data_IF_074130074422
#
_entry.id   IF_074130074422
#
_cell.length_a   1.000
_cell.length_b   1.000
_cell.length_c   1.000
_cell.angle_alpha   90.00
_cell.angle_beta   90.00
_cell.angle_gamma   90.00
#
_symmetry.space_group_name_H-M   'P 1'
#
loop_
_entity.id
_entity.type
_entity.pdbx_description
1 polymer ?
#
# COMPACT_ATOMS: atom_id res chain seq x y z
N UNK A 1 15.78 -44.07 45.76
CA UNK A 1 16.94 -43.56 45.38
C UNK A 1 17.72 -42.44 46.76
N UNK A 2 18.51 -43.56 47.05
CA UNK A 2 19.33 -42.52 48.45
C UNK A 2 19.82 -41.19 48.32
N UNK A 3 20.23 -40.58 48.75
CA UNK A 3 20.33 -39.20 48.73
C UNK A 3 22.11 -39.58 49.55
N UNK A 4 23.11 -39.48 48.25
CA UNK A 4 24.34 -39.56 48.55
C UNK A 4 24.78 -38.56 49.55
N UNK A 5 24.85 -38.17 50.63
CA UNK A 5 25.60 -37.49 51.84
C UNK A 5 26.79 -37.82 51.71
N UNK A 6 27.75 -36.52 50.74
CA UNK A 6 28.85 -36.26 50.58
C UNK A 6 29.37 -35.06 51.78
N UNK A 7 30.79 -35.84 52.10
CA UNK A 7 31.64 -35.30 53.07
C UNK A 7 31.72 -33.80 53.32
N UNK A 8 31.55 -32.93 54.28
CA UNK A 8 31.61 -31.36 54.12
C UNK A 8 33.24 -31.25 53.02
N UNK A 9 34.12 -31.83 53.79
CA UNK A 9 35.41 -31.59 52.93
C UNK A 9 36.04 -33.31 52.18
N UNK A 10 36.25 -33.03 50.67
CA UNK A 10 36.40 -33.84 50.02
C UNK A 10 38.14 -33.83 49.20
N UNK A 11 38.91 -34.69 49.10
CA UNK A 11 39.83 -34.44 48.23
C UNK A 11 39.69 -34.28 46.75
N UNK A 12 38.41 -34.72 46.15
CA UNK A 12 38.37 -34.03 44.86
C UNK A 12 38.16 -32.73 44.72
N UNK A 13 37.78 -31.63 45.69
CA UNK A 13 37.42 -30.70 45.95
C UNK A 13 38.69 -29.75 45.31
N UNK A 14 39.78 -30.03 46.08
CA UNK A 14 41.37 -29.52 45.93
C UNK A 14 41.35 -28.98 44.45
N UNK A 15 41.30 -29.16 43.92
CA UNK A 15 41.79 -29.24 42.38
C UNK A 15 40.13 -27.72 41.70
N UNK A 16 40.80 -26.55 41.83
CA UNK A 16 39.76 -25.82 41.32
C UNK A 16 39.37 -26.20 40.27
N UNK A 17 37.86 -26.01 39.75
CA UNK A 17 37.46 -26.14 38.44
C UNK A 17 37.13 -24.48 37.23
N UNK A 18 37.98 -25.58 36.23
CA UNK A 18 38.27 -24.39 35.58
C UNK A 18 36.88 -23.45 34.85
N UNK A 19 36.85 -22.02 36.13
CA UNK A 19 35.28 -21.18 35.65
C UNK A 19 34.91 -21.34 33.74
N UNK A 20 34.02 -22.05 33.75
CA UNK A 20 33.37 -21.67 32.47
C UNK A 20 33.47 -19.97 31.87
N UNK A 21 33.96 -18.86 31.48
CA UNK A 21 33.64 -18.00 31.03
C UNK A 21 32.37 -17.88 30.47
N UNK A 22 31.52 -17.28 31.26
CA UNK A 22 30.31 -17.29 30.65
C UNK A 22 29.93 -16.29 29.34
N UNK A 23 30.35 -16.60 28.13
CA UNK A 23 30.12 -15.21 27.27
C UNK A 23 29.23 -14.86 27.57
N UNK A 24 29.52 -13.00 27.29
CA UNK A 24 28.61 -11.72 27.76
C UNK A 24 27.77 -11.90 26.21
N UNK A 25 26.26 -11.46 26.22
CA UNK A 25 24.94 -11.72 25.32
C UNK A 25 25.57 -10.44 24.87
N UNK A 26 25.67 -10.61 22.92
CA UNK A 26 25.58 -9.86 21.85
C UNK A 26 24.39 -8.55 22.33
N UNK A 27 25.11 -7.02 22.40
CA UNK A 27 24.83 -5.80 22.55
C UNK A 27 23.53 -5.90 21.51
N UNK A 28 22.32 -5.63 21.64
CA UNK A 28 21.28 -5.18 20.70
C UNK A 28 21.69 -3.88 20.31
N UNK A 29 21.80 -4.21 18.69
CA UNK A 29 21.45 -3.26 17.32
C UNK A 29 20.91 -2.91 16.77
N UNK A 30 20.02 -1.64 16.34
CA UNK A 30 19.19 -1.49 15.79
C UNK A 30 19.20 -1.98 14.65
N UNK A 31 17.84 -1.97 13.87
CA UNK A 31 18.04 -2.61 12.29
C UNK A 31 18.11 -1.77 11.26
N UNK A 32 18.06 -0.95 11.40
CA UNK A 32 18.51 0.89 11.01
C UNK A 32 19.95 0.79 10.94
N UNK A 33 20.62 0.42 12.22
CA UNK A 33 21.90 0.62 11.92
C UNK A 33 22.55 1.06 10.43
N UNK A 34 22.48 0.08 9.76
CA UNK A 34 22.90 0.06 8.14
C UNK A 34 23.08 1.17 7.32
N UNK A 35 21.69 1.32 7.39
CA UNK A 35 20.92 2.57 6.77
C UNK A 35 21.14 3.99 6.98
N UNK A 36 21.16 4.12 8.35
CA UNK A 36 22.02 5.59 8.90
C UNK A 36 23.85 5.63 8.34
N UNK A 37 24.51 4.44 8.77
CA UNK A 37 25.95 4.64 7.81
C UNK A 37 25.95 4.86 6.72
N UNK A 38 24.95 4.29 6.04
CA UNK A 38 25.40 4.67 4.15
C UNK A 38 24.70 5.79 3.99
N UNK A 39 23.50 6.44 4.50
CA UNK A 39 23.17 8.25 4.45
C UNK A 39 24.18 9.08 5.06
N UNK A 40 24.84 8.55 6.33
CA UNK A 40 25.76 9.43 6.34
C UNK A 40 26.79 9.52 5.39
N UNK A 41 27.31 8.67 5.06
CA UNK A 41 28.86 8.40 3.69
C UNK A 41 27.80 9.12 2.86
N UNK A 42 27.60 8.83 1.61
CA UNK A 42 26.84 9.32 0.60
C UNK A 42 27.19 10.54 0.67
N UNK A 43 26.39 11.64 2.02
CA UNK A 43 26.40 13.02 1.96
C UNK A 43 27.26 13.53 2.06
N UNK A 44 28.77 13.15 2.78
CA UNK A 44 29.91 13.66 2.82
C UNK A 44 30.72 13.82 1.60
N UNK A 45 31.24 14.46 1.07
CA UNK A 45 32.21 15.06 0.35
C UNK A 45 34.00 15.27 0.84
N UNK A 46 34.77 14.17 1.38
CA UNK A 46 36.00 14.81 2.02
C UNK A 46 36.74 15.97 2.31
N UNK A 47 36.31 17.04 1.46
CA UNK A 47 36.95 18.18 1.67
C UNK A 47 35.71 19.22 0.93
N UNK A 48 34.54 19.35 1.68
CA UNK A 48 33.32 19.96 1.22
C UNK A 48 33.77 21.56 1.49
N UNK A 49 34.14 21.95 2.80
CA UNK A 49 34.03 23.00 3.62
C UNK A 49 35.15 24.16 3.36
N UNK A 50 36.73 23.23 3.50
CA UNK A 50 37.51 24.06 3.51
C UNK A 50 38.39 23.40 2.35
N UNK A 51 38.62 22.88 1.53
CA UNK A 51 38.91 22.37 0.36
C UNK A 51 40.48 21.25 0.80
N UNK A 52 41.09 21.08 0.06
CA UNK A 52 42.52 19.99 -0.04
C UNK A 52 43.51 21.18 1.13
N UNK A 53 44.23 20.59 2.34
CA UNK A 53 44.78 21.02 2.81
C UNK A 53 46.31 21.59 1.83
N UNK A 54 46.80 21.04 0.94
CA UNK A 54 47.46 21.63 -0.06
C UNK A 54 47.26 21.08 -1.28
N UNK A 55 47.09 22.37 -2.22
CA UNK A 55 46.24 21.74 -3.69
C UNK A 55 47.32 21.58 -4.55
N UNK A 56 47.04 20.43 -4.92
CA UNK A 56 48.28 20.05 -6.18
C UNK A 56 48.26 20.91 -7.44
N UNK A 57 48.98 21.57 -7.30
CA UNK A 57 49.21 22.36 -8.68
C UNK A 57 49.50 21.19 -10.07
N UNK A 58 48.54 21.86 -11.06
CA UNK A 58 48.80 21.07 -12.37
C UNK A 58 50.18 21.16 -13.09
N UNK A 59 50.97 19.86 -13.29
CA UNK A 59 51.94 19.74 -13.95
C UNK A 59 52.03 20.27 -15.91
N UNK A 60 52.63 21.37 -15.99
CA UNK A 60 52.45 21.61 -17.72
C UNK A 60 52.60 20.52 -18.23
N UNK A 61 53.14 19.44 -18.26
CA UNK A 61 52.82 18.42 -19.35
C UNK A 61 51.38 18.02 -19.17
N UNK A 62 50.60 18.13 -18.26
CA UNK A 62 48.88 17.72 -17.83
C UNK A 62 48.08 18.60 -18.42
N UNK A 63 48.38 19.05 -19.80
CA UNK A 63 47.51 20.27 -19.94
C UNK A 63 46.11 19.60 -20.73
N UNK A 64 44.79 20.24 -20.01
CA UNK A 64 43.71 19.41 -21.18
C UNK A 64 43.58 19.88 -21.96
N UNK A 65 43.44 19.10 -23.23
CA UNK A 65 43.32 18.16 -24.45
C UNK A 65 41.57 18.17 -24.88
N UNK A 66 41.45 18.52 -26.31
CA UNK A 66 39.95 18.66 -26.19
C UNK A 66 39.13 17.56 -26.08
N UNK A 67 38.04 17.28 -25.71
CA UNK A 67 37.11 15.79 -25.60
C UNK A 67 37.79 15.42 -24.34
N UNK A 68 38.78 15.78 -23.17
CA UNK A 68 39.35 14.87 -22.29
C UNK A 68 38.57 14.90 -21.22
N UNK A 69 37.74 15.60 -21.33
CA UNK A 69 36.78 15.57 -19.70
C UNK A 69 35.17 15.41 -20.65
N UNK A 70 35.22 14.77 -21.95
CA UNK A 70 33.25 14.21 -22.40
C UNK A 70 33.43 12.88 -21.92
N UNK A 71 31.82 12.83 -21.35
CA UNK A 71 31.37 11.73 -20.32
C UNK A 71 31.34 10.56 -21.49
N UNK A 72 32.23 9.45 -21.96
CA UNK A 72 32.06 8.34 -22.98
C UNK A 72 30.73 7.53 -22.67
N UNK A 73 29.59 8.13 -23.45
CA UNK A 73 28.17 7.40 -23.21
C UNK A 73 28.95 5.91 -23.84
N UNK A 74 28.32 4.53 -23.53
CA UNK A 74 28.82 3.48 -23.65
C UNK A 74 27.83 2.90 -24.99
N UNK A 75 28.62 2.38 -25.85
CA UNK A 75 28.14 2.37 -27.19
C UNK A 75 26.80 1.24 -27.39
N UNK A 76 25.44 1.54 -27.88
CA UNK A 76 24.82 1.04 -27.69
C UNK A 76 24.46 -0.10 -28.65
N UNK A 77 24.89 -1.25 -27.92
CA UNK A 77 24.73 -2.79 -28.23
C UNK A 77 23.37 -2.74 -28.04
N UNK A 78 22.94 -3.34 -29.48
CA UNK A 78 21.56 -4.06 -29.01
C UNK A 78 20.63 -4.40 -28.80
N UNK A 79 21.08 -4.80 -27.46
CA UNK A 79 20.84 -5.38 -26.30
C UNK A 79 20.42 -4.75 -25.26
N UNK A 80 20.75 -3.13 -24.95
CA UNK A 80 20.47 -1.98 -23.84
C UNK A 80 18.50 -1.84 -24.04
N UNK A 81 17.94 -1.86 -25.26
CA UNK A 81 16.74 -1.49 -25.27
C UNK A 81 15.65 -2.09 -24.02
N UNK A 82 16.06 -3.04 -23.70
CA UNK A 82 14.98 -3.91 -22.84
C UNK A 82 14.64 -3.60 -21.52
N UNK A 83 15.44 -2.02 -20.58
CA UNK A 83 15.69 -2.46 -19.45
C UNK A 83 15.61 -1.34 -18.85
N UNK A 84 15.29 -0.43 -20.08
CA UNK A 84 14.73 0.96 -19.63
C UNK A 84 12.73 0.98 -19.40
N UNK A 85 11.98 0.79 -18.68
CA UNK A 85 10.75 1.05 -18.64
C UNK A 85 9.89 0.21 -19.78
N UNK A 86 9.70 -0.50 -19.83
CA UNK A 86 8.88 -1.53 -20.62
C UNK A 86 7.38 -0.85 -19.56
N UNK A 87 6.64 0.49 -20.06
CA UNK A 87 5.68 0.85 -19.57
C UNK A 87 4.82 -0.34 -19.69
N UNK A 88 4.80 -0.68 -18.31
CA UNK A 88 3.89 -1.99 -18.14
C UNK A 88 1.62 -1.89 -18.41
N UNK A 89 1.79 -0.49 -19.03
CA UNK A 89 0.52 -0.34 -19.83
C UNK A 89 0.21 0.00 -20.96
N UNK A 90 0.85 -1.28 -21.82
CA UNK A 90 0.55 -1.17 -23.54
C UNK A 90 -0.89 -0.79 -23.61
N UNK A 91 -1.01 0.45 -23.87
CA UNK A 91 -2.44 0.70 -23.78
C UNK A 91 -3.03 0.07 -25.89
N UNK A 92 -4.03 -0.50 -26.02
CA UNK A 92 -4.63 -1.24 -26.70
C UNK A 92 -3.61 -0.55 -28.29
N UNK A 93 -3.73 -1.69 -28.84
CA UNK A 93 -3.49 -1.02 -30.01
C UNK A 93 -4.80 -0.26 -31.01
N UNK A 94 -4.82 0.55 -31.87
CA UNK A 94 -5.47 1.31 -32.73
C UNK A 94 -6.18 0.12 -33.40
N UNK A 95 -7.41 0.36 -33.40
CA UNK A 95 -8.07 -0.72 -34.26
C UNK A 95 -7.69 -0.30 -36.04
N UNK A 96 -7.56 -1.25 -36.75
CA UNK A 96 -6.94 -1.38 -38.03
C UNK A 96 -8.04 -0.64 -38.99
N UNK A 97 -7.62 0.28 -40.10
CA UNK A 97 -8.41 1.12 -41.10
C UNK A 97 -9.56 0.15 -41.76
N UNK A 98 -9.52 -1.38 -41.72
CA UNK A 98 -10.44 -2.20 -42.46
C UNK A 98 -11.32 -2.97 -41.32
N UNK A 99 -11.31 -2.36 -39.71
CA UNK A 99 -12.37 -2.68 -39.11
C UNK A 99 -13.17 -1.61 -38.56
N UNK A 100 -14.62 -2.50 -39.77
CA UNK A 100 -15.81 -1.64 -39.62
C UNK A 100 -16.39 -1.90 -38.13
N UNK A 101 -16.58 -0.55 -37.48
CA UNK A 101 -17.38 -1.31 -36.02
C UNK A 101 -18.79 -1.13 -36.72
N UNK A 102 -19.84 -2.30 -35.93
CA UNK A 102 -20.76 -2.65 -35.85
C UNK A 102 -21.94 -0.68 -36.02
N UNK A 103 -21.85 -0.58 -36.86
CA UNK A 103 -22.65 1.06 -36.88
C UNK A 103 -24.31 0.60 -36.79
N UNK A 104 -25.02 0.95 -35.50
CA UNK A 104 -26.18 0.96 -35.58
C UNK A 104 -26.92 -0.69 -34.93
N UNK A 105 -26.90 -0.98 -34.05
CA UNK A 105 -27.65 -2.52 -33.66
C UNK A 105 -29.01 -2.21 -34.06
N UNK A 106 -29.14 -2.97 -35.20
CA UNK A 106 -30.45 -3.05 -35.50
C UNK A 106 -31.43 -4.21 -35.59
N UNK A 107 -31.70 -4.03 -34.00
CA UNK A 107 -32.50 -5.07 -33.15
C UNK A 107 -33.98 -4.97 -34.36
N UNK A 108 -34.26 -6.36 -34.90
CA UNK A 108 -35.64 -6.75 -35.50
C UNK A 108 -36.73 -6.72 -34.15
N UNK A 109 -36.48 -6.01 -32.83
CA UNK A 109 -37.30 -6.04 -31.85
C UNK A 109 -38.14 -4.89 -32.02
N UNK A 110 -39.50 -5.25 -32.08
CA UNK A 110 -41.06 -3.83 -32.14
C UNK A 110 -40.48 -3.20 -30.94
N UNK A 111 -40.35 -1.81 -30.80
CA UNK A 111 -40.08 -1.13 -29.45
C UNK A 111 -41.35 -0.65 -28.86
N UNK A 112 -42.28 -0.22 -30.00
CA UNK A 112 -43.48 0.00 -29.32
C UNK A 112 -44.47 -1.13 -29.05
N UNK A 113 -44.43 -2.41 -29.08
CA UNK A 113 -44.90 -3.88 -28.61
C UNK A 113 -44.12 -4.19 -27.33
N UNK A 114 -42.70 -3.75 -27.14
CA UNK A 114 -42.39 -4.01 -26.11
C UNK A 114 -42.68 -2.74 -24.86
N UNK A 115 -42.92 -1.35 -24.83
CA UNK A 115 -42.99 -0.66 -24.47
C UNK A 115 -44.57 -0.49 -23.63
N UNK A 116 -45.61 -1.30 -24.11
CA UNK A 116 -46.88 -1.49 -24.02
C UNK A 116 -46.69 -2.39 -22.42
N UNK A 117 -45.59 -2.84 -22.54
CA UNK A 117 -45.56 -3.46 -20.81
C UNK A 117 -45.61 -2.19 -20.02
N UNK A 118 -46.82 -1.97 -18.91
CA UNK A 118 -47.06 -0.07 -18.39
C UNK A 118 -46.09 -0.07 -17.67
N UNK A 119 -45.52 0.83 -17.49
CA UNK A 119 -44.33 1.33 -16.87
C UNK A 119 -44.80 1.16 -15.04
N UNK A 120 -44.84 -0.28 -14.79
CA UNK A 120 -44.89 0.34 -13.22
C UNK A 120 -43.77 1.22 -12.20
N UNK A 121 -44.65 2.00 -11.46
CA UNK A 121 -43.71 3.09 -10.62
C UNK A 121 -42.95 2.59 -9.83
N UNK A 122 -41.22 2.78 -9.94
CA UNK A 122 -40.62 2.23 -9.26
C UNK A 122 -41.07 2.67 -7.25
N UNK A 123 -41.22 1.29 -6.73
CA UNK A 123 -41.14 1.38 -5.20
C UNK A 123 -40.60 2.58 -4.63
N UNK A 124 -40.71 3.73 -3.84
CA UNK A 124 -40.15 4.63 -2.89
C UNK A 124 -38.94 3.75 -1.87
N UNK A 125 -37.59 4.06 -2.51
CA UNK A 125 -36.32 3.08 -1.52
C UNK A 125 -35.32 4.31 -1.86
N UNK A 126 -34.76 4.20 -0.73
CA UNK A 126 -33.67 5.33 -0.56
C UNK A 126 -32.55 4.27 -0.40
N UNK A 127 -30.60 4.39 -1.01
CA UNK A 127 -30.10 3.92 -1.44
C UNK A 127 -28.55 4.43 -0.51
N UNK A 128 -28.06 3.88 0.40
CA UNK A 128 -27.00 4.72 1.39
C UNK A 128 -25.82 4.22 0.57
N UNK A 129 -25.61 3.51 0.01
CA UNK A 129 -24.04 2.95 -0.06
C UNK A 129 -23.60 2.69 -1.81
N UNK A 130 -22.40 2.75 -2.24
CA UNK A 130 -22.16 2.45 -3.70
C UNK A 130 -23.01 0.79 -3.77
N UNK A 131 -22.71 0.12 -2.85
CA UNK A 131 -22.78 -1.49 -2.83
C UNK A 131 -24.10 -1.85 -2.84
N UNK A 132 -25.37 -0.92 -3.04
CA UNK A 132 -26.92 -1.04 -3.44
C UNK A 132 -27.41 -1.53 -2.24
N UNK A 133 -27.62 -1.14 -1.27
CA UNK A 133 -28.22 -1.59 -0.08
C UNK A 133 -29.26 -0.27 -0.09
N UNK A 134 -30.31 -0.93 -0.27
CA UNK A 134 -31.78 -0.32 -0.42
C UNK A 134 -32.62 -0.61 1.04
N UNK A 135 -32.98 0.56 1.65
CA UNK A 135 -34.10 0.85 2.93
C UNK A 135 -35.60 1.20 1.82
N UNK A 136 -36.36 0.52 2.23
CA UNK A 136 -38.21 0.87 2.09
C UNK A 136 -38.00 2.58 2.58
N UNK A 137 -38.98 3.41 2.34
CA UNK A 137 -39.28 4.76 2.97
C UNK A 137 -40.64 4.57 3.57
N UNK A 138 -41.47 3.52 2.87
CA UNK A 138 -42.98 3.19 4.05
C UNK A 138 -42.52 2.99 5.55
N UNK A 139 -41.22 2.52 5.86
CA UNK A 139 -41.03 2.00 7.57
C UNK A 139 -40.13 3.14 7.90
N UNK A 140 -39.69 4.35 7.20
CA UNK A 140 -38.60 5.48 7.70
C UNK A 140 -39.11 6.50 8.30
N UNK A 141 -40.46 6.57 8.55
CA UNK A 141 -41.19 7.65 9.03
C UNK A 141 -41.24 8.57 8.33
N UNK A 142 -40.29 9.04 6.72
CA UNK A 142 -40.40 9.95 5.83
C UNK A 142 -41.63 9.75 5.05
N UNK A 143 -42.87 8.62 4.94
CA UNK A 143 -44.13 8.56 4.31
C UNK A 143 -44.90 8.76 5.25
N UNK A 144 -45.53 9.82 4.93
CA UNK A 144 -47.52 9.85 5.55
C UNK A 144 -48.34 8.85 6.30
N UNK A 145 -47.66 8.22 6.55
CA UNK A 145 -48.80 7.05 6.69
C UNK A 145 -50.29 7.30 7.48
N UNK A 146 -49.88 7.40 8.89
CA UNK A 146 -50.82 7.40 9.75
C UNK A 146 -51.83 8.89 10.13
N UNK A 147 -51.19 9.78 9.10
CA UNK A 147 -51.55 11.27 9.38
C UNK A 147 -52.85 11.65 9.59
N UNK A 148 -53.83 10.36 8.59
CA UNK A 148 -55.28 11.12 8.60
C UNK A 148 -56.00 9.50 9.25
N UNK A 149 -55.08 8.89 10.06
CA UNK A 149 -55.72 8.00 11.14
C UNK A 149 -56.66 8.92 12.26
N UNK A 150 -58.08 8.63 11.92
CA UNK A 150 -59.25 8.90 13.10
C UNK A 150 -59.10 8.72 14.28
N UNK A 151 -58.54 7.44 14.35
CA UNK A 151 -59.38 6.72 15.70
C UNK A 151 -57.72 6.20 17.13
N UNK A 152 -57.34 7.00 16.78
CA UNK A 152 -55.65 6.95 18.07
C UNK A 152 -56.28 7.52 19.28
N UNK A 153 -57.19 8.81 19.58
CA UNK A 153 -57.37 9.65 20.41
C UNK A 153 -58.53 8.93 21.57
N UNK A 154 -59.78 7.40 21.42
CA UNK A 154 -60.37 6.95 21.92
C UNK A 154 -60.31 6.23 22.97
N UNK A 155 -59.01 5.36 23.44
CA UNK A 155 -58.47 4.75 24.56
C UNK A 155 -58.47 5.16 25.47
N UNK A 156 -58.17 6.23 25.78
CA UNK A 156 -57.36 6.92 27.03
C UNK A 156 -58.07 7.63 28.33
N UNK A 157 -59.30 7.20 28.14
CA UNK A 157 -60.61 7.82 29.09
C UNK A 157 -61.49 6.73 29.87
N UNK A 158 -60.93 5.53 29.77
CA UNK A 158 -61.43 4.51 30.62
C UNK A 158 -60.81 3.50 31.55
N UNK A 159 -60.13 4.29 32.41
CA UNK A 159 -59.18 3.78 33.51
C UNK A 159 -59.16 4.66 34.37
N UNK A 160 -60.46 5.36 35.04
CA UNK A 160 -60.43 5.74 36.47
C UNK A 160 -61.69 5.97 36.95
N UNK A 161 -62.22 4.65 37.31
CA UNK A 161 -63.23 4.68 38.89
C UNK A 161 -62.80 3.47 39.88
N UNK A 162 -63.15 3.74 40.85
CA UNK A 162 -62.95 3.76 42.03
C UNK A 162 -62.78 2.28 42.75
#
# INVERSE_FOLDING_TARGET
MSEVEYPRESVYNLIPRDEVQTEKQQRYMSKYRPTVVLEEKSTKDAMRTMGPAKVEVPSPEKFLKKHSKEPKLPEKTQCSKDVRHSCTVKKPAVPAMTDTPPMGIHTKRDFIKTATAVPMKPQPTCVDTRKGHKQLLENSGLVPKYIKKKVFLSTSLHTRTI
#
